data_IF_106371826676
#
_entry.id   IF_106371826676
#
_cell.length_a   1.000
_cell.length_b   1.000
_cell.length_c   1.000
_cell.angle_alpha   90.00
_cell.angle_beta   90.00
_cell.angle_gamma   90.00
#
_symmetry.space_group_name_H-M   'P 1'
#
loop_
_entity.id
_entity.type
_entity.pdbx_description
1 polymer ?
#
# COMPACT_ATOMS: atom_id res chain seq x y z
N UNK A 1 13.65 0.34 3.18
CA UNK A 1 13.96 1.76 2.30
C UNK A 1 14.71 1.01 0.85
N UNK A 2 13.96 1.54 0.44
CA UNK A 2 14.78 0.84 -1.31
C UNK A 2 15.52 2.01 -1.74
N UNK A 3 16.80 1.74 -2.40
CA UNK A 3 17.51 2.46 -2.30
C UNK A 3 17.19 3.32 -3.94
N UNK A 4 17.25 4.76 -3.82
CA UNK A 4 16.58 5.65 -5.01
C UNK A 4 15.36 5.41 -4.69
N UNK A 5 14.85 5.62 -4.10
CA UNK A 5 13.42 6.29 -3.15
C UNK A 5 13.27 7.44 -2.86
N UNK A 6 13.23 8.55 -3.00
CA UNK A 6 12.86 9.92 -2.24
C UNK A 6 11.59 10.07 -1.70
N UNK A 7 11.29 10.47 -0.42
CA UNK A 7 10.11 11.12 0.03
C UNK A 7 9.89 12.45 -0.11
N UNK A 8 8.17 13.04 -1.03
CA UNK A 8 8.42 14.41 -1.13
C UNK A 8 7.21 14.40 -0.76
N UNK A 9 7.15 15.79 -0.34
CA UNK A 9 5.64 16.26 0.36
C UNK A 9 4.74 17.21 -1.38
N UNK A 10 4.10 16.51 -1.55
CA UNK A 10 3.61 17.05 -3.33
C UNK A 10 1.80 17.69 -2.64
N UNK A 11 2.20 19.29 -2.82
CA UNK A 11 1.06 19.79 -2.36
C UNK A 11 -0.48 19.86 -3.64
N UNK A 12 -1.64 19.91 -2.81
CA UNK A 12 -2.93 19.60 -3.55
C UNK A 12 -2.64 19.78 -4.97
N UNK A 13 -2.43 20.88 -5.67
CA UNK A 13 -2.23 21.36 -6.46
C UNK A 13 -1.41 20.69 -7.46
N UNK A 14 -0.09 20.35 -7.10
CA UNK A 14 0.87 19.41 -7.70
C UNK A 14 0.33 18.11 -7.98
N UNK A 15 -0.46 17.46 -7.16
CA UNK A 15 -1.17 15.99 -6.90
C UNK A 15 -2.16 16.48 -8.45
N UNK A 16 -2.97 17.37 -8.43
CA UNK A 16 -3.77 17.96 -9.70
C UNK A 16 -3.30 17.67 -10.92
N UNK A 17 -2.15 18.76 -10.87
CA UNK A 17 -1.24 18.52 -12.30
C UNK A 17 -0.72 17.17 -12.63
N UNK A 18 0.22 16.50 -11.73
CA UNK A 18 0.99 15.21 -11.91
C UNK A 18 -0.44 14.16 -12.15
N UNK A 19 -1.61 14.38 -11.39
CA UNK A 19 -2.79 13.16 -11.72
C UNK A 19 -2.54 11.96 -10.53
N UNK A 20 -1.95 12.33 -9.13
CA UNK A 20 -1.43 11.45 -8.17
C UNK A 20 -2.50 12.30 -6.98
N UNK A 21 -4.02 12.43 -7.30
CA UNK A 21 -4.85 12.72 -6.53
C UNK A 21 -5.03 11.67 -5.46
N UNK A 22 -4.92 11.86 -4.16
CA UNK A 22 -5.42 10.66 -3.30
C UNK A 22 -6.77 10.29 -3.18
N UNK A 23 -7.47 9.68 -3.17
CA UNK A 23 -8.74 9.28 -3.16
C UNK A 23 -9.23 8.81 -4.27
N UNK A 24 -8.12 9.45 -5.58
CA UNK A 24 -9.10 9.62 -6.75
C UNK A 24 -8.35 8.41 -7.79
N UNK A 25 -6.94 8.94 -7.76
CA UNK A 25 -5.63 8.45 -8.31
C UNK A 25 -4.95 6.71 -7.67
N UNK A 26 -4.76 7.73 -6.39
CA UNK A 26 -4.20 7.02 -5.27
C UNK A 26 -4.92 6.11 -4.26
N UNK A 27 -5.12 5.18 -3.69
CA UNK A 27 -6.20 4.72 -2.59
C UNK A 27 -5.31 3.77 -1.55
N UNK A 28 -6.02 3.99 -0.36
CA UNK A 28 -4.92 2.71 0.21
C UNK A 28 -5.37 1.40 0.21
N UNK A 29 -5.99 0.98 -0.87
CA UNK A 29 -6.32 -0.64 -1.52
C UNK A 29 -4.75 -0.32 -2.99
N UNK A 30 -4.58 0.86 -3.19
CA UNK A 30 -3.79 0.75 -4.25
C UNK A 30 -2.70 2.24 -4.36
N UNK A 31 -1.88 2.68 -3.12
CA UNK A 31 -0.88 3.17 -2.99
C UNK A 31 0.07 3.56 -3.81
N UNK A 32 0.54 2.98 -5.51
CA UNK A 32 0.97 3.22 -6.09
C UNK A 32 0.58 3.62 -7.90
N UNK A 33 0.94 4.53 -8.28
CA UNK A 33 0.32 5.09 -9.69
C UNK A 33 1.85 5.44 -10.58
N UNK A 34 1.55 4.96 -11.52
CA UNK A 34 2.40 5.56 -12.96
C UNK A 34 2.37 6.39 -12.95
N UNK A 35 3.10 7.35 -13.35
CA UNK A 35 2.92 8.75 -13.90
C UNK A 35 3.77 8.99 -14.89
N UNK A 36 3.41 9.56 -15.97
CA UNK A 36 4.42 10.26 -16.95
C UNK A 36 5.49 11.19 -16.49
N UNK A 37 6.48 11.04 -17.08
CA UNK A 37 7.35 11.86 -16.59
C UNK A 37 7.67 13.47 -17.41
N UNK A 38 6.89 13.27 -18.65
CA UNK A 38 6.56 14.35 -19.61
C UNK A 38 5.61 15.68 -18.21
N UNK A 39 4.94 15.30 -17.88
CA UNK A 39 3.72 15.58 -16.96
C UNK A 39 4.83 16.01 -15.76
N UNK A 40 5.35 15.39 -15.44
CA UNK A 40 6.52 16.27 -14.06
C UNK A 40 7.52 16.86 -14.32
N UNK A 41 7.83 16.93 -15.78
CA UNK A 41 9.14 17.80 -16.60
C UNK A 41 7.84 18.88 -17.07
N UNK A 42 6.93 19.33 -17.21
CA UNK A 42 6.40 20.33 -17.74
C UNK A 42 5.49 21.03 -16.36
N UNK A 43 5.62 20.52 -15.27
CA UNK A 43 5.05 21.19 -14.04
C UNK A 43 6.56 21.92 -13.70
N UNK A 44 7.74 20.97 -13.88
CA UNK A 44 9.06 21.76 -13.18
C UNK A 44 9.19 23.17 -14.41
N UNK A 45 9.07 23.01 -15.47
CA UNK A 45 9.03 24.10 -16.36
C UNK A 45 8.41 25.20 -16.40
N UNK A 46 6.97 24.84 -15.77
CA UNK A 46 5.90 26.06 -15.37
C UNK A 46 5.69 26.44 -13.70
N UNK A 47 6.47 25.80 -13.23
CA UNK A 47 6.53 26.09 -11.81
C UNK A 47 8.43 26.16 -11.27
N UNK A 48 9.50 26.53 -11.69
CA UNK A 48 10.78 26.74 -11.67
C UNK A 48 10.88 26.78 -10.04
N UNK A 49 9.88 27.76 -9.69
CA UNK A 49 10.47 28.40 -8.55
C UNK A 49 9.77 27.73 -6.78
N UNK A 50 8.23 26.77 -7.27
CA UNK A 50 7.55 26.34 -6.47
C UNK A 50 7.32 25.01 -6.43
N UNK A 51 7.76 23.97 -8.09
CA UNK A 51 7.29 22.97 -7.84
C UNK A 51 8.42 22.00 -6.83
N UNK A 52 6.96 21.40 -5.96
CA UNK A 52 7.20 20.26 -5.26
C UNK A 52 8.60 19.10 -5.82
N UNK A 53 8.76 19.49 -6.46
CA UNK A 53 9.79 18.28 -7.71
C UNK A 53 11.15 19.06 -7.22
N UNK A 54 11.27 20.32 -7.49
CA UNK A 54 12.96 20.80 -7.45
C UNK A 54 14.16 20.07 -6.46
N UNK A 55 13.93 19.38 -5.49
CA UNK A 55 14.81 18.27 -4.50
C UNK A 55 14.94 17.46 -5.80
N UNK A 56 14.70 17.00 -6.38
CA UNK A 56 14.66 15.73 -7.39
C UNK A 56 14.71 16.02 -8.58
N UNK A 57 14.78 17.58 -9.26
CA UNK A 57 14.77 17.59 -10.76
C UNK A 57 15.89 16.63 -11.43
N UNK A 58 16.83 17.11 -11.45
CA UNK A 58 18.07 16.20 -11.94
C UNK A 58 18.01 15.15 -11.97
N UNK A 59 17.73 14.22 -10.77
CA UNK A 59 17.11 12.71 -10.96
C UNK A 59 16.00 12.35 -11.85
N UNK A 60 14.50 13.01 -11.77
CA UNK A 60 13.62 13.08 -12.63
C UNK A 60 14.31 13.43 -14.34
N UNK A 61 14.70 14.01 -14.62
CA UNK A 61 15.68 14.42 -15.91
C UNK A 61 16.73 13.35 -16.41
N UNK A 62 17.69 12.80 -15.17
CA UNK A 62 18.27 11.59 -15.78
C UNK A 62 18.02 10.39 -15.88
N UNK A 63 16.56 10.38 -15.34
CA UNK A 63 15.74 9.05 -15.23
C UNK A 63 15.80 8.72 -17.18
N UNK A 64 16.21 7.09 -17.13
CA UNK A 64 16.06 7.12 -18.37
C UNK A 64 13.95 5.91 -19.18
N UNK A 65 13.72 6.05 -18.17
CA UNK A 65 12.18 6.22 -18.62
C UNK A 65 10.98 7.25 -18.65
N UNK A 66 10.08 6.64 -19.61
CA UNK A 66 9.17 7.43 -19.76
C UNK A 66 8.18 8.04 -18.68
N UNK A 67 8.36 6.82 -18.08
CA UNK A 67 7.02 7.06 -16.47
C UNK A 67 7.59 6.20 -15.12
N UNK A 68 7.25 7.68 -14.31
CA UNK A 68 8.03 7.49 -12.61
C UNK A 68 6.72 6.91 -11.81
N UNK A 69 7.29 5.93 -11.08
CA UNK A 69 6.22 5.51 -10.14
C UNK A 69 5.99 6.22 -8.86
N UNK A 70 4.70 6.68 -8.34
CA UNK A 70 4.66 7.66 -7.19
C UNK A 70 3.68 6.52 -6.58
N UNK A 71 3.98 6.72 -5.44
CA UNK A 71 3.32 6.03 -3.96
C UNK A 71 3.14 6.94 -2.82
N UNK A 72 1.88 6.47 -2.26
CA UNK A 72 1.60 7.17 -0.68
C UNK A 72 2.12 7.36 0.07
N UNK A 73 2.84 7.48 1.12
CA UNK A 73 3.64 7.07 1.84
C UNK A 73 2.83 6.69 3.08
N UNK A 74 2.48 5.86 3.96
CA UNK A 74 1.64 5.50 4.77
C UNK A 74 2.35 6.41 5.52
N UNK A 75 1.63 7.39 6.77
CA UNK A 75 2.32 8.21 7.88
C UNK A 75 0.90 8.26 8.67
N UNK A 76 1.89 8.46 10.14
CA UNK A 76 1.07 8.68 11.85
C UNK A 76 0.71 9.58 11.85
N UNK A 77 1.51 10.93 10.94
CA UNK A 77 1.51 12.43 11.69
C UNK A 77 1.33 13.11 10.71
N UNK A 78 1.28 13.03 9.19
CA UNK A 78 1.04 14.54 8.23
C UNK A 78 0.80 13.77 7.14
N UNK A 79 0.17 14.37 6.43
CA UNK A 79 -1.17 14.23 5.09
C UNK A 79 -0.18 14.36 4.04
N UNK A 80 -0.51 14.25 2.84
CA UNK A 80 0.55 14.55 1.57
C UNK A 80 1.92 13.69 1.77
N UNK A 81 2.27 12.94 2.36
CA UNK A 81 4.02 12.38 1.79
C UNK A 81 3.95 11.31 0.90
N UNK A 82 4.75 11.30 0.25
CA UNK A 82 4.89 10.38 -1.54
C UNK A 82 5.87 9.69 -1.26
N UNK A 83 6.12 8.32 -1.85
CA UNK A 83 7.75 7.73 -2.46
C UNK A 83 7.55 8.17 -3.95
N UNK A 84 8.74 8.47 -4.05
CA UNK A 84 9.28 8.82 -5.98
C UNK A 84 9.97 7.99 -6.40
N UNK A 85 9.88 6.52 -7.02
CA UNK A 85 11.15 5.99 -7.69
C UNK A 85 12.00 6.31 -8.55
N UNK A 86 13.07 6.96 -7.99
CA UNK A 86 14.01 7.72 -9.06
C UNK A 86 14.62 6.75 -10.22
N UNK A 87 15.13 5.80 -9.18
CA UNK A 87 16.03 4.74 -10.20
C UNK A 87 15.00 3.32 -10.45
N UNK A 88 15.84 2.83 -11.38
CA UNK A 88 14.76 1.50 -12.33
C UNK A 88 14.46 0.12 -11.38
N UNK A 89 15.64 -0.07 -10.58
CA UNK A 89 15.92 -0.64 -9.41
C UNK A 89 14.87 -0.48 -8.36
N UNK A 90 14.48 0.74 -7.98
CA UNK A 90 13.72 1.11 -6.42
C UNK A 90 12.08 0.44 -7.70
N UNK A 91 11.85 0.96 -8.81
CA UNK A 91 10.84 0.50 -9.29
C UNK A 91 10.48 -0.82 -9.44
N UNK A 92 11.27 -1.30 -10.06
CA UNK A 92 11.41 -2.90 -10.31
C UNK A 92 10.60 -3.39 -8.70
N UNK A 93 12.07 -3.33 -7.52
CA UNK A 93 11.97 -3.65 -6.37
C UNK A 93 10.38 -3.37 -5.64
N UNK A 94 9.61 -1.81 -6.27
CA UNK A 94 8.23 -1.82 -5.04
C UNK A 94 7.67 -2.97 -6.27
N UNK A 95 7.69 -3.19 -7.73
CA UNK A 95 6.50 -3.99 -8.51
C UNK A 95 6.68 -5.43 -7.78
N UNK A 96 7.74 -5.88 -7.46
CA UNK A 96 7.81 -6.92 -6.91
C UNK A 96 6.97 -7.42 -5.67
N UNK A 97 7.39 -6.08 -4.75
CA UNK A 97 6.73 -6.14 -3.39
C UNK A 97 4.94 -6.42 -3.19
N UNK A 98 4.83 -4.78 -4.10
CA UNK A 98 3.17 -5.43 -4.18
C UNK A 98 2.90 -7.08 -5.01
N UNK A 99 3.46 -7.49 -5.77
CA UNK A 99 2.77 -8.71 -6.49
C UNK A 99 3.12 -9.68 -5.22
N UNK A 100 4.53 -9.77 -4.83
CA UNK A 100 4.50 -10.55 -3.46
C UNK A 100 3.58 -9.97 -2.57
N UNK A 101 3.07 -9.33 -2.44
CA UNK A 101 1.90 -8.88 -1.17
C UNK A 101 0.37 -9.70 -1.65
N UNK A 102 0.14 -9.60 -3.02
CA UNK A 102 -0.49 -10.21 -3.74
C UNK A 102 -1.09 -11.19 -3.48
N UNK A 103 -0.32 -12.21 -4.08
CA UNK A 103 -0.29 -13.53 -4.27
C UNK A 103 -0.12 -14.37 -2.48
N UNK A 104 0.57 -13.44 -1.45
CA UNK A 104 -0.18 -13.73 -0.40
C UNK A 104 -1.24 -13.54 0.11
N UNK A 105 -1.98 -12.98 -0.46
CA UNK A 105 -3.45 -12.01 -0.12
C UNK A 105 -4.10 -13.69 -0.88
N UNK A 106 -3.79 -13.65 -1.82
CA UNK A 106 -4.58 -14.73 -2.47
C UNK A 106 -4.55 -16.10 -2.06
N UNK A 107 -3.01 -16.35 -1.73
CA UNK A 107 -2.98 -17.58 -0.99
C UNK A 107 -3.58 -17.98 0.74
N UNK A 108 -4.07 -17.06 0.78
CA UNK A 108 -4.94 -16.53 2.32
C UNK A 108 -6.34 -16.89 2.27
N UNK A 109 -6.70 -16.44 0.80
CA UNK A 109 -8.26 -16.61 1.01
C UNK A 109 -8.73 -17.65 0.23
N UNK A 110 -7.94 -18.30 -0.47
CA UNK A 110 -8.08 -19.30 -0.88
C UNK A 110 -7.66 -20.99 0.27
N UNK A 111 -7.05 -20.95 0.88
CA UNK A 111 -7.10 -21.48 2.41
C UNK A 111 -8.33 -21.34 3.37
N UNK A 112 -8.86 -19.84 3.22
CA UNK A 112 -10.13 -19.83 4.04
C UNK A 112 -11.20 -20.24 3.66
N UNK A 113 -11.02 -20.25 2.04
CA UNK A 113 -12.65 -20.62 1.18
C UNK A 113 -12.84 -22.55 1.20
N UNK A 114 -11.57 -23.07 1.02
CA UNK A 114 -11.36 -24.48 1.54
C UNK A 114 -11.53 -24.69 2.48
N UNK A 115 -11.76 -23.90 3.85
CA UNK A 115 -12.38 -24.70 5.12
C UNK A 115 -13.74 -25.93 4.80
N UNK A 116 -13.19 -27.02 4.69
CA UNK A 116 -13.78 -27.79 4.48
C UNK A 116 -15.01 -27.77 5.17
N UNK A 117 -16.35 -28.07 4.68
CA UNK A 117 -17.51 -27.37 5.90
C UNK A 117 -17.08 -28.74 6.72
N UNK A 118 -16.94 -28.47 7.79
CA UNK A 118 -17.10 -29.66 9.04
C UNK A 118 -18.61 -30.13 9.03
N UNK A 119 -18.84 -31.14 8.54
CA UNK A 119 -20.05 -31.93 8.65
C UNK A 119 -20.50 -31.86 9.62
N UNK A 120 -21.49 -31.05 9.97
CA UNK A 120 -22.11 -31.03 11.03
C UNK A 120 -23.06 -32.35 11.28
N UNK A 121 -22.53 -33.71 12.04
CA UNK A 121 -22.90 -34.43 12.91
C UNK A 121 -24.01 -34.35 13.44
N UNK A 122 -24.84 -34.71 12.76
CA UNK A 122 -26.25 -34.38 13.50
C UNK A 122 -26.12 -35.60 14.49
N UNK A 123 -25.85 -35.30 16.10
CA UNK A 123 -25.65 -36.40 16.49
C UNK A 123 -26.88 -36.83 16.95
N UNK A 124 -27.95 -37.82 16.55
CA UNK A 124 -29.25 -38.64 16.65
C UNK A 124 -28.31 -40.06 17.48
N UNK A 125 -27.53 -39.91 18.75
CA UNK A 125 -27.23 -40.90 19.03
C UNK A 125 -27.06 -40.16 21.01
N UNK A 126 -27.93 -40.47 21.44
CA UNK A 126 -27.99 -39.34 22.80
C UNK A 126 -26.76 -40.09 24.04
N UNK A 127 -25.78 -39.56 23.55
CA UNK A 127 -24.57 -39.87 24.59
C UNK A 127 -23.58 -38.55 24.72
N UNK A 128 -23.80 -38.10 25.82
CA UNK A 128 -23.14 -37.06 25.85
C UNK A 128 -21.90 -37.42 26.31
N UNK A 129 -21.00 -36.20 26.59
CA UNK A 129 -19.33 -36.31 27.09
C UNK A 129 -18.56 -37.29 25.97
N UNK A 130 -17.92 -36.46 25.11
CA UNK A 130 -16.41 -35.16 24.91
C UNK A 130 -16.42 -34.36 24.34
N UNK A 131 -16.64 -33.23 24.93
CA UNK A 131 -16.22 -32.42 23.60
C UNK A 131 -14.67 -31.69 23.98
N UNK A 132 -13.46 -31.78 23.27
CA UNK A 132 -12.57 -31.65 23.28
C UNK A 132 -12.11 -30.11 23.02
N UNK A 133 -11.52 -29.93 24.62
CA UNK A 133 -11.61 -28.50 24.75
C UNK A 133 -10.70 -27.81 23.86
N UNK A 134 -10.85 -26.59 22.82
CA UNK A 134 -10.42 -25.79 22.00
C UNK A 134 -10.47 -24.85 23.15
N UNK A 135 -9.24 -24.54 23.58
CA UNK A 135 -8.43 -23.39 24.13
C UNK A 135 -9.00 -22.43 23.41
N UNK A 136 -9.72 -21.62 23.61
CA UNK A 136 -10.14 -20.52 23.09
C UNK A 136 -9.60 -19.18 23.99
N UNK A 137 -8.71 -18.60 24.32
CA UNK A 137 -8.10 -17.82 25.17
C UNK A 137 -8.37 -16.43 24.76
N UNK A 138 -9.82 -16.06 25.15
CA UNK A 138 -10.08 -14.48 24.92
C UNK A 138 -9.14 -13.40 25.97
N UNK A 139 -8.49 -12.92 25.16
CA UNK A 139 -7.26 -11.67 25.75
C UNK A 139 -8.60 -10.55 26.35
N UNK A 140 -9.23 -10.40 27.46
CA UNK A 140 -9.29 -9.19 28.00
C UNK A 140 -10.05 -9.66 29.02
N UNK A 141 -9.92 -9.15 30.59
CA UNK A 141 -10.35 -9.50 31.75
C UNK A 141 -10.83 -8.55 31.73
N UNK A 142 -12.34 -8.11 32.06
CA UNK A 142 -12.90 -6.72 32.77
C UNK A 142 -12.69 -6.41 34.23
N UNK A 143 -12.54 -5.46 34.08
CA UNK A 143 -11.95 -4.90 35.47
C UNK A 143 -13.57 -4.88 36.45
N UNK A 144 -13.36 -5.29 37.51
CA UNK A 144 -14.28 -5.30 39.19
C UNK A 144 -14.21 -3.87 39.40
N UNK A 145 -15.46 -3.30 39.84
CA UNK A 145 -15.28 -2.00 40.55
C UNK A 145 -15.93 -2.74 41.88
N UNK A 146 -14.96 -1.84 42.57
CA UNK A 146 -15.69 -2.27 44.16
C UNK A 146 -16.86 -0.97 45.02
#
# INVERSE_FOLDING_TARGET
EVDGMVRLHLSKITQQIVGCEIGENVTTEYPWIFVKKDIIEDNLDLHTESSDFLPVQNEIFDYPDKTILIGLAPIKNAEDNFYVCLTEDSRDAVIKQIDLLRSDQETRVKKSVFREVRHWRRSDDGRGDEADEFGITPGRAPFQTE
#
